data_IF_770508595469
#
_entry.id   IF_770508595469
#
_cell.length_a   1.000
_cell.length_b   1.000
_cell.length_c   1.000
_cell.angle_alpha   90.00
_cell.angle_beta   90.00
_cell.angle_gamma   90.00
#
_symmetry.space_group_name_H-M   'P 1'
#
loop_
_entity.id
_entity.type
_entity.pdbx_description
1 polymer ?
#
# COMPACT_ATOMS: atom_id res chain seq x y z
N UNK A 1 33.21 6.03 -12.21
CA UNK A 1 33.87 6.11 -11.24
C UNK A 1 33.55 7.10 -10.11
N UNK A 2 32.61 6.85 -9.13
CA UNK A 2 31.44 7.38 -8.53
C UNK A 2 32.62 6.96 -6.80
N UNK A 3 33.05 7.34 -6.01
CA UNK A 3 33.76 7.21 -4.67
C UNK A 3 32.65 6.68 -3.88
N UNK A 4 32.89 5.67 -2.94
CA UNK A 4 32.01 5.44 -1.76
C UNK A 4 33.26 6.12 -0.39
N UNK A 5 32.90 6.85 0.00
CA UNK A 5 33.59 6.99 1.58
C UNK A 5 32.80 6.31 2.66
N UNK A 6 34.07 5.23 3.55
CA UNK A 6 33.84 4.55 4.16
C UNK A 6 34.21 5.69 5.75
N UNK A 7 33.03 5.59 6.65
CA UNK A 7 33.75 5.67 8.12
C UNK A 7 33.06 5.48 8.85
N UNK A 8 33.80 4.77 9.41
CA UNK A 8 34.03 3.91 10.77
C UNK A 8 33.35 4.86 12.09
N UNK A 9 32.51 4.21 12.37
CA UNK A 9 32.20 4.59 14.22
C UNK A 9 31.76 3.56 15.16
N UNK A 10 31.74 3.60 16.53
CA UNK A 10 31.96 2.51 17.59
C UNK A 10 30.65 2.77 17.88
N UNK A 11 31.14 1.54 18.80
CA UNK A 11 29.97 0.16 19.39
C UNK A 11 29.01 0.97 20.30
N UNK A 12 28.96 1.88 20.59
CA UNK A 12 28.39 2.34 21.81
C UNK A 12 27.03 3.62 21.65
N UNK A 13 26.69 3.71 20.75
CA UNK A 13 25.17 4.60 19.85
C UNK A 13 23.96 3.99 19.97
N UNK A 14 23.60 2.71 20.88
CA UNK A 14 22.65 1.57 20.65
C UNK A 14 21.60 2.47 21.04
N UNK A 15 20.95 3.85 21.51
CA UNK A 15 20.30 4.44 22.26
C UNK A 15 19.47 5.17 21.56
N UNK A 16 20.07 5.38 19.98
CA UNK A 16 19.58 6.99 19.65
C UNK A 16 18.91 6.20 17.97
N UNK A 17 18.72 5.48 17.72
CA UNK A 17 17.60 4.82 16.35
C UNK A 17 16.48 5.40 16.21
N UNK A 18 16.32 6.61 16.17
CA UNK A 18 15.26 6.99 15.11
C UNK A 18 15.54 6.34 13.96
N UNK A 19 14.44 5.64 13.44
CA UNK A 19 14.05 5.05 12.78
C UNK A 19 14.30 5.89 11.38
N UNK A 20 15.13 5.71 10.44
CA UNK A 20 15.27 6.22 9.67
C UNK A 20 14.77 6.41 8.43
N UNK A 21 13.51 6.20 8.33
CA UNK A 21 12.02 6.64 7.83
C UNK A 21 12.14 6.77 5.95
N UNK A 22 13.64 6.55 5.41
CA UNK A 22 13.65 7.02 4.14
C UNK A 22 13.18 5.79 2.95
N UNK A 23 12.68 5.03 3.25
CA UNK A 23 13.17 3.52 2.38
C UNK A 23 12.09 2.85 2.68
N UNK A 24 10.36 3.18 2.77
CA UNK A 24 9.67 2.33 3.07
C UNK A 24 9.22 2.00 1.67
N UNK A 25 8.86 2.46 0.54
CA UNK A 25 8.72 2.56 -0.72
C UNK A 25 9.62 2.98 -1.57
N UNK A 26 9.54 2.76 -2.80
CA UNK A 26 10.78 3.84 -3.82
C UNK A 26 9.82 4.00 -5.04
N UNK A 27 10.36 4.84 -5.59
CA UNK A 27 9.83 5.72 -6.53
C UNK A 27 11.36 5.37 -8.29
N UNK A 28 11.15 5.09 -9.55
CA UNK A 28 12.20 5.47 -10.19
C UNK A 28 11.45 6.68 -11.27
N UNK A 29 12.68 6.73 -12.41
CA UNK A 29 12.42 7.49 -13.45
C UNK A 29 13.32 6.75 -14.45
N UNK A 30 12.83 6.81 -15.74
CA UNK A 30 13.49 6.03 -17.26
C UNK A 30 13.20 4.91 -17.35
N UNK A 31 12.07 4.62 -16.69
CA UNK A 31 12.18 2.74 -16.46
C UNK A 31 11.90 2.68 -18.00
N UNK A 32 12.11 1.49 -18.67
CA UNK A 32 12.24 1.29 -19.68
C UNK A 32 10.11 0.44 -20.03
N UNK A 33 9.56 1.48 -20.79
CA UNK A 33 8.20 0.44 -21.67
C UNK A 33 9.06 -0.65 -22.14
N UNK A 34 7.97 -1.62 -21.89
CA UNK A 34 7.48 -3.22 -22.35
C UNK A 34 6.23 -3.44 -22.46
N UNK A 35 5.63 -4.69 -23.01
CA UNK A 35 4.76 -5.31 -23.19
C UNK A 35 3.99 -5.69 -21.81
N UNK A 36 3.19 -5.39 -21.64
CA UNK A 36 2.53 -6.26 -19.71
C UNK A 36 3.06 -7.73 -20.02
N UNK A 37 2.89 -8.62 -21.14
CA UNK A 37 3.83 -9.92 -20.75
C UNK A 37 4.69 -9.61 -20.17
N UNK A 38 5.25 -9.13 -20.93
CA UNK A 38 7.44 -8.87 -20.35
C UNK A 38 7.03 -8.27 -18.54
N UNK A 39 6.94 -7.03 -18.48
CA UNK A 39 6.50 -6.53 -17.16
C UNK A 39 6.04 -7.64 -15.86
N UNK A 40 4.90 -8.21 -16.30
CA UNK A 40 4.48 -8.99 -15.96
C UNK A 40 5.64 -10.04 -15.07
N UNK A 41 6.22 -10.77 -15.86
CA UNK A 41 7.41 -11.77 -15.56
C UNK A 41 8.37 -10.76 -14.73
N UNK A 42 8.66 -9.68 -14.61
CA UNK A 42 9.62 -8.61 -13.82
C UNK A 42 8.93 -8.03 -12.23
N UNK A 43 7.75 -7.50 -12.45
CA UNK A 43 7.00 -7.74 -11.46
C UNK A 43 6.20 -8.41 -10.52
N UNK A 44 5.89 -9.66 -11.18
CA UNK A 44 4.74 -10.57 -10.68
C UNK A 44 5.34 -11.37 -9.33
N UNK A 45 7.19 -11.30 -8.90
CA UNK A 45 7.45 -11.73 -7.93
C UNK A 45 7.28 -10.34 -6.48
N UNK A 46 6.53 -9.58 -6.77
CA UNK A 46 6.43 -8.31 -5.99
C UNK A 46 5.25 -8.34 -5.67
N UNK A 47 4.29 -9.64 -6.19
CA UNK A 47 2.61 -9.44 -5.71
C UNK A 47 2.29 -10.39 -4.98
N UNK A 48 1.63 -10.17 -4.03
CA UNK A 48 1.50 -11.37 -2.68
C UNK A 48 -0.46 -11.21 -2.80
N UNK A 49 -0.31 -12.24 -2.77
CA UNK A 49 -1.72 -12.66 -2.26
C UNK A 49 -1.66 -12.93 -0.78
N UNK A 50 -2.82 -12.12 0.09
CA UNK A 50 -3.00 -12.14 1.40
C UNK A 50 -4.45 -12.92 1.63
N UNK A 51 -4.27 -13.65 2.97
CA UNK A 51 -5.36 -14.43 2.94
C UNK A 51 -5.45 -14.13 4.56
N UNK A 52 -6.75 -14.75 4.98
CA UNK A 52 -7.35 -14.24 6.17
C UNK A 52 -8.57 -15.31 6.39
N UNK A 53 -8.53 -15.50 7.58
CA UNK A 53 -9.84 -16.45 7.94
C UNK A 53 -11.41 -16.49 6.98
N UNK A 54 -11.48 -14.90 7.14
CA UNK A 54 -13.21 -14.75 6.77
C UNK A 54 -12.62 -14.42 4.97
N UNK A 55 -11.39 -14.31 4.05
CA UNK A 55 -11.00 -14.15 2.89
C UNK A 55 -9.49 -14.03 2.49
N UNK A 56 -9.26 -13.29 0.96
CA UNK A 56 -8.55 -13.54 0.34
C UNK A 56 -8.61 -12.12 -0.56
N UNK A 57 -7.42 -11.97 -0.76
CA UNK A 57 -7.01 -10.59 -1.61
C UNK A 57 -5.52 -11.07 -2.10
N UNK A 58 -4.99 -9.52 -2.41
CA UNK A 58 -3.77 -9.25 -3.03
C UNK A 58 -3.21 -8.17 -2.48
N UNK A 59 -2.08 -7.87 -2.51
CA UNK A 59 -1.09 -7.33 -2.24
C UNK A 59 0.07 -6.76 -3.05
N UNK A 60 1.18 -5.78 -3.08
CA UNK A 60 2.38 -5.56 -3.32
C UNK A 60 3.37 -4.98 -2.53
N UNK A 61 4.79 -5.98 -2.70
CA UNK A 61 5.96 -5.62 -1.47
C UNK A 61 6.25 -4.39 -2.42
N UNK A 62 7.19 -3.12 -1.81
CA UNK A 62 7.20 -1.94 -1.71
C UNK A 62 8.56 -1.83 -1.73
N UNK A 63 8.88 -2.91 -0.92
CA UNK A 63 10.98 -2.39 -0.34
C UNK A 63 10.99 -4.36 -0.21
N UNK A 64 12.22 -4.25 -0.20
CA UNK A 64 12.83 -5.64 -0.05
C UNK A 64 13.17 -5.89 1.96
N UNK A 65 12.47 -4.89 2.10
CA UNK A 65 12.41 -5.30 4.32
C UNK A 65 10.98 -6.27 4.41
N UNK A 66 10.18 -6.60 2.96
CA UNK A 66 8.86 -7.22 2.99
C UNK A 66 7.86 -5.73 3.56
N UNK A 67 7.73 -4.47 3.25
CA UNK A 67 6.62 -3.89 3.55
C UNK A 67 5.80 -4.10 2.25
N UNK A 68 4.18 -4.28 2.41
CA UNK A 68 3.82 -4.53 1.66
C UNK A 68 2.56 -3.76 1.42
N UNK A 69 1.79 -3.22 0.21
CA UNK A 69 0.02 -2.77 0.46
C UNK A 69 -0.93 -3.58 -0.11
N UNK A 70 -1.85 -3.57 1.31
CA UNK A 70 -2.99 -4.47 0.36
C UNK A 70 -4.39 -3.18 1.03
N UNK A 71 -5.45 -3.60 0.72
CA UNK A 71 -6.92 -2.96 0.85
C UNK A 71 -7.44 -3.26 2.65
N UNK A 72 -7.86 -1.92 3.09
CA UNK A 72 -8.29 -2.46 4.53
C UNK A 72 -9.17 -3.16 4.68
N UNK A 73 -10.43 -3.29 3.23
CA UNK A 73 -11.14 -4.25 3.58
C UNK A 73 -10.91 -6.07 3.60
N UNK A 74 -9.76 -5.51 2.98
CA UNK A 74 -9.04 -7.40 2.77
C UNK A 74 -8.76 -8.05 3.79
N UNK A 75 -8.60 -7.25 5.00
CA UNK A 75 -7.92 -7.63 6.58
C UNK A 75 -8.52 -7.94 7.48
N UNK A 76 -10.23 -6.87 7.15
CA UNK A 76 -10.92 -6.40 8.16
C UNK A 76 -11.16 -7.40 9.34
N UNK A 77 -11.09 -7.16 10.80
CA UNK A 77 -11.54 -7.52 11.72
C UNK A 77 -10.99 -9.06 11.85
N UNK A 78 -9.71 -9.05 11.25
CA UNK A 78 -8.86 -10.04 11.16
C UNK A 78 -7.82 -10.17 11.89
N UNK A 79 -6.88 -10.91 13.03
CA UNK A 79 -6.23 -10.38 13.45
C UNK A 79 -4.53 -11.75 12.93
N UNK A 80 -5.28 -12.76 12.41
CA UNK A 80 -4.78 -13.88 11.68
C UNK A 80 -4.17 -13.70 10.28
N UNK A 81 -2.97 -13.35 9.90
CA UNK A 81 -2.61 -12.82 8.48
C UNK A 81 -1.95 -13.89 8.17
N UNK A 82 -1.74 -14.18 6.68
CA UNK A 82 -0.62 -15.15 6.00
C UNK A 82 -0.64 -14.15 4.41
N UNK A 83 0.87 -14.26 4.10
CA UNK A 83 0.78 -14.08 2.56
C UNK A 83 1.17 -15.16 2.02
N UNK A 84 1.13 -15.48 0.94
CA UNK A 84 1.82 -16.40 -0.17
C UNK A 84 2.56 -15.13 -0.92
N UNK A 85 4.20 -15.98 -1.08
CA UNK A 85 5.19 -14.89 -1.81
C UNK A 85 5.63 -15.93 -3.12
N UNK A 86 6.05 -15.09 -4.19
CA UNK A 86 6.62 -16.28 -5.02
C UNK A 86 7.73 -15.89 -5.72
N UNK A 87 8.98 -16.64 -4.81
CA UNK A 87 10.77 -15.97 -4.92
C UNK A 87 11.07 -16.95 -6.23
N UNK A 88 11.94 -16.03 -6.98
CA UNK A 88 12.78 -16.33 -7.72
C UNK A 88 13.67 -17.30 -7.51
N UNK A 89 14.08 -18.45 -8.35
CA UNK A 89 14.85 -19.34 -8.23
C UNK A 89 16.00 -19.45 -9.58
N UNK A 90 16.95 -19.63 -9.10
CA UNK A 90 18.15 -19.70 -10.32
C UNK A 90 17.51 -20.61 -11.48
N UNK A 91 16.50 -21.43 -11.37
CA UNK A 91 16.94 -22.42 -12.50
C UNK A 91 15.06 -21.27 -13.07
N UNK A 92 14.82 -20.05 -12.94
CA UNK A 92 13.90 -19.54 -13.00
C UNK A 92 12.63 -19.39 -13.12
N UNK A 93 12.48 -21.12 -12.37
CA UNK A 93 11.28 -20.95 -11.38
C UNK A 93 11.08 -20.32 -10.09
N UNK A 94 9.66 -19.88 -9.91
CA UNK A 94 8.92 -19.34 -8.86
C UNK A 94 8.77 -20.28 -7.64
N UNK A 95 9.11 -20.16 -6.47
CA UNK A 95 9.38 -20.96 -5.74
C UNK A 95 7.64 -19.68 -4.70
N UNK A 96 6.67 -21.24 -4.33
CA UNK A 96 5.88 -20.51 -3.55
C UNK A 96 6.35 -20.75 -2.16
N UNK A 97 5.85 -19.84 -1.44
CA UNK A 97 6.34 -19.48 0.23
C UNK A 97 5.23 -19.11 0.64
N UNK A 98 4.98 -19.35 2.13
CA UNK A 98 3.59 -18.86 2.73
C UNK A 98 4.52 -18.33 3.87
N UNK A 99 4.02 -17.09 4.66
CA UNK A 99 4.36 -16.65 5.51
C UNK A 99 3.35 -16.20 6.23
N UNK A 100 3.71 -17.17 7.24
CA UNK A 100 2.78 -16.92 8.90
C UNK A 100 3.06 -15.61 9.61
N UNK A 101 3.74 -14.78 9.11
CA UNK A 101 3.98 -13.98 10.78
C UNK A 101 4.03 -12.45 9.68
N UNK A 102 2.96 -11.92 9.80
CA UNK A 102 2.63 -10.97 8.98
C UNK A 102 2.01 -10.01 9.94
N UNK A 103 2.43 -8.50 9.85
CA UNK A 103 2.29 -7.72 11.21
C UNK A 103 1.35 -6.82 10.18
N UNK A 104 0.48 -6.41 11.07
CA UNK A 104 -0.44 -4.90 10.42
C UNK A 104 0.18 -3.86 11.22
N UNK A 105 0.63 -3.37 10.28
CA UNK A 105 1.89 -1.94 10.70
C UNK A 105 0.75 -0.44 10.70
N UNK A 106 -0.48 -0.07 9.96
CA UNK A 106 -0.97 0.65 9.83
C UNK A 106 -2.55 0.04 9.05
N UNK A 107 -3.88 0.96 9.30
CA UNK A 107 -4.71 0.98 8.75
C UNK A 107 -5.48 2.40 8.81
N UNK A 108 -6.29 2.55 7.35
CA UNK A 108 -6.67 3.70 7.04
C UNK A 108 -7.82 3.06 5.98
N UNK A 109 -9.26 3.30 6.99
CA UNK A 109 -10.42 2.22 6.55
C UNK A 109 -11.09 3.63 5.48
N UNK A 110 -10.94 4.73 5.81
CA UNK A 110 -11.19 6.01 4.61
C UNK A 110 -10.86 6.06 3.47
N UNK A 111 -9.37 5.28 3.16
CA UNK A 111 -8.84 5.17 2.22
C UNK A 111 -8.50 4.03 2.16
N UNK A 112 -9.54 3.22 2.58
CA UNK A 112 -8.94 1.57 2.22
C UNK A 112 -7.92 0.81 1.81
N UNK A 113 -7.09 1.47 2.59
CA UNK A 113 -5.53 0.77 2.43
C UNK A 113 -4.77 0.10 3.91
N UNK A 114 -4.13 -0.97 4.16
CA UNK A 114 -3.29 -1.44 5.14
C UNK A 114 -1.81 -1.53 4.60
N UNK A 115 -1.16 -1.15 5.75
CA UNK A 115 0.42 -1.38 5.04
C UNK A 115 1.06 -2.73 6.11
N UNK A 116 1.63 -3.13 5.79
CA UNK A 116 2.16 -4.60 6.48
C UNK A 116 3.13 -4.93 6.59
N UNK A 117 3.71 -5.64 7.00
CA UNK A 117 5.29 -6.11 7.38
C UNK A 117 5.79 -7.34 7.11
N UNK A 118 6.14 -8.23 5.82
CA UNK A 118 5.85 -9.72 5.89
C UNK A 118 7.39 -9.78 6.93
N UNK A 119 8.28 -11.00 7.33
CA UNK A 119 9.33 -11.41 7.50
C UNK A 119 9.54 -12.38 6.92
N UNK A 120 10.76 -12.34 5.91
CA UNK A 120 11.19 -13.54 4.89
C UNK A 120 11.74 -14.31 6.10
N UNK A 121 11.58 -16.00 5.53
CA UNK A 121 12.06 -16.99 6.50
C UNK A 121 13.34 -17.12 6.53
N UNK A 122 14.19 -16.68 4.96
CA UNK A 122 15.57 -16.82 5.89
C UNK A 122 16.22 -15.65 5.20
N UNK A 123 15.25 -14.95 6.24
CA UNK A 123 16.10 -12.90 6.24
C UNK A 123 16.72 -12.38 4.98
N UNK A 124 15.89 -12.78 4.02
CA UNK A 124 16.90 -12.01 2.48
C UNK A 124 15.52 -11.20 2.34
N UNK A 125 16.03 -10.58 1.72
CA UNK A 125 15.58 -9.16 0.87
C UNK A 125 14.69 -9.84 -0.39
N UNK A 126 13.29 -9.28 0.11
CA UNK A 126 12.18 -9.81 -0.74
C UNK A 126 12.07 -8.73 -2.16
N UNK A 127 11.67 -9.35 -3.75
CA UNK A 127 11.47 -8.75 -4.55
C UNK A 127 10.60 -7.31 -4.80
N UNK A 128 10.29 -6.41 -5.09
CA UNK A 128 9.42 -5.41 -4.37
C UNK A 128 9.52 -4.36 -6.24
N UNK A 129 7.85 -4.08 -6.10
CA UNK A 129 7.80 -3.22 -7.40
C UNK A 129 8.04 -1.44 -6.74
N UNK A 130 8.36 -0.50 -7.56
CA UNK A 130 8.26 0.91 -7.32
C UNK A 130 7.16 1.80 -7.66
N UNK A 131 6.76 2.61 -7.08
CA UNK A 131 5.72 3.30 -7.42
C UNK A 131 5.84 4.32 -8.23
N UNK A 132 4.96 4.83 -9.14
CA UNK A 132 4.45 5.98 -9.84
C UNK A 132 5.16 7.06 -9.23
N UNK A 133 6.32 7.78 -9.71
CA UNK A 133 6.97 9.16 -8.81
C UNK A 133 5.83 10.21 -9.09
N UNK A 134 5.35 10.77 -10.25
CA UNK A 134 4.65 12.18 -10.75
C UNK A 134 3.17 11.97 -11.28
N UNK A 135 2.67 11.04 -11.26
CA UNK A 135 0.83 10.84 -10.99
C UNK A 135 0.46 11.07 -12.98
N UNK A 136 1.43 11.08 -13.62
CA UNK A 136 1.56 11.09 -15.27
C UNK A 136 0.85 10.43 -15.71
N UNK A 137 -0.23 9.40 -15.86
CA UNK A 137 -0.73 8.47 -15.87
C UNK A 137 -1.58 9.00 -17.21
N UNK A 138 -1.53 8.77 -18.22
CA UNK A 138 -3.01 9.32 -19.17
C UNK A 138 -4.56 8.51 -19.21
N UNK A 139 -5.25 9.27 -19.99
CA UNK A 139 -6.44 8.27 -20.48
C UNK A 139 -5.89 7.70 -21.73
N UNK A 140 -6.33 6.33 -21.73
CA UNK A 140 -5.71 5.53 -22.84
C UNK A 140 -4.54 4.82 -22.60
N UNK A 141 -3.53 5.66 -21.20
CA UNK A 141 -2.58 4.44 -21.13
C UNK A 141 -2.72 3.23 -20.88
N UNK A 142 -1.84 2.32 -21.33
CA UNK A 142 -2.07 0.70 -21.24
C UNK A 142 -1.71 0.82 -19.99
N UNK A 143 -2.37 -0.31 -18.79
CA UNK A 143 -1.93 -0.47 -17.76
C UNK A 143 -2.33 -1.96 -17.38
N UNK A 144 -2.17 -3.03 -16.92
CA UNK A 144 -2.07 -4.16 -16.60
C UNK A 144 -2.11 -4.40 -14.74
N UNK A 145 -3.13 -5.30 -14.73
CA UNK A 145 -3.12 -6.02 -13.40
C UNK A 145 -2.56 -7.38 -13.00
N UNK A 146 -2.31 -7.62 -11.75
CA UNK A 146 -1.76 -8.77 -11.18
C UNK A 146 -2.40 -9.20 -9.90
N UNK A 147 -3.03 -9.95 -10.14
CA UNK A 147 -3.74 -10.41 -8.50
C UNK A 147 -3.74 -12.32 -9.05
N UNK A 148 -4.52 -12.62 -7.71
CA UNK A 148 -4.61 -13.84 -7.45
C UNK A 148 -5.96 -14.44 -6.78
N UNK A 149 -6.48 -14.34 -7.99
CA UNK A 149 -8.32 -14.51 -7.90
C UNK A 149 -8.57 -16.26 -7.77
N UNK A 150 -8.90 -15.96 -6.56
CA UNK A 150 -9.94 -17.64 -6.60
C UNK A 150 -9.05 -18.89 -7.08
N UNK A 151 -7.74 -19.18 -6.19
CA UNK A 151 -6.72 -19.85 -6.69
C UNK A 151 -6.28 -20.62 -7.94
N UNK A 152 -6.48 -19.57 -8.98
CA UNK A 152 -5.69 -19.60 -10.24
C UNK A 152 -4.55 -18.51 -9.68
N UNK A 153 -3.45 -18.93 -9.55
CA UNK A 153 -2.43 -18.23 -9.46
C UNK A 153 -1.86 -17.00 -10.48
N UNK A 154 -1.61 -16.32 -10.15
CA UNK A 154 -0.93 -15.19 -10.69
C UNK A 154 -1.68 -14.90 -12.15
N UNK A 155 -3.05 -14.56 -12.31
CA UNK A 155 -3.94 -14.23 -12.79
C UNK A 155 -3.71 -12.47 -13.38
N UNK A 156 -3.47 -12.37 -14.82
CA UNK A 156 -3.19 -11.04 -15.63
C UNK A 156 -4.40 -10.75 -16.23
N UNK A 157 -4.76 -9.44 -16.17
CA UNK A 157 -5.55 -8.79 -16.77
C UNK A 157 -4.92 -7.59 -17.48
N UNK A 158 -5.49 -7.06 -18.70
CA UNK A 158 -4.83 -5.90 -19.22
C UNK A 158 -6.00 -5.49 -19.44
N UNK A 159 -5.63 -3.31 -20.05
CA UNK A 159 -6.85 -2.77 -20.65
C UNK A 159 -5.80 -1.18 -20.50
N UNK A 160 -6.71 -0.40 -19.83
CA UNK A 160 -6.23 1.04 -20.19
C UNK A 160 -6.97 2.46 -19.19
N UNK A 161 -6.51 2.91 -18.90
CA UNK A 161 -6.87 4.13 -18.20
C UNK A 161 -8.24 4.96 -18.49
N UNK A 162 -9.49 4.81 -17.89
CA UNK A 162 -10.58 5.18 -18.56
C UNK A 162 -10.70 6.85 -18.27
N UNK A 163 -10.67 6.76 -17.22
CA UNK A 163 -10.33 8.24 -16.33
C UNK A 163 -9.40 8.11 -14.78
N UNK A 164 -8.90 9.19 -14.99
CA UNK A 164 -7.81 9.47 -13.44
C UNK A 164 -7.95 9.50 -12.38
N UNK A 165 -9.48 10.29 -12.50
CA UNK A 165 -9.71 11.14 -11.36
C UNK A 165 -11.46 11.32 -11.26
N UNK A 166 -11.95 9.77 -11.39
CA UNK A 166 -13.25 9.51 -10.70
C UNK A 166 -13.91 9.59 -9.24
N UNK A 167 -14.73 10.72 -8.88
CA UNK A 167 -14.56 11.47 -7.46
C UNK A 167 -15.60 10.17 -6.87
N UNK A 168 -15.76 10.10 -5.87
CA UNK A 168 -16.81 9.33 -5.17
C UNK A 168 -16.46 9.43 -3.74
N UNK A 169 -17.23 9.93 -2.73
CA UNK A 169 -17.52 10.28 -1.36
C UNK A 169 -16.19 10.93 -0.80
N UNK A 170 -16.07 11.91 -1.73
CA UNK A 170 -15.24 12.78 -1.45
C UNK A 170 -13.07 12.33 -1.41
N UNK A 171 -13.34 11.02 -2.33
CA UNK A 171 -11.76 10.57 -2.71
C UNK A 171 -11.91 10.88 -4.45
N UNK A 172 -10.69 10.09 -5.11
CA UNK A 172 -10.58 10.33 -6.16
C UNK A 172 -9.94 8.74 -6.54
N UNK A 173 -10.74 7.88 -7.59
CA UNK A 173 -9.86 6.81 -8.25
C UNK A 173 -9.76 7.14 -9.60
N UNK A 174 -8.79 5.91 -9.62
CA UNK A 174 -8.25 5.42 -11.48
C UNK A 174 -9.35 4.74 -11.81
N UNK A 175 -10.43 4.94 -12.75
CA UNK A 175 -10.95 4.13 -13.24
C UNK A 175 -10.72 3.69 -14.70
N UNK A 176 -10.19 1.85 -14.89
CA UNK A 176 -10.04 1.50 -15.61
C UNK A 176 -10.56 0.24 -16.21
N UNK A 177 -10.64 -0.20 -17.29
CA UNK A 177 -11.34 -1.45 -18.05
C UNK A 177 -10.58 -2.52 -18.18
N UNK A 178 -9.28 -2.47 -17.30
CA UNK A 178 -8.78 -3.51 -16.76
C UNK A 178 -9.52 -4.67 -15.92
N UNK A 179 -9.77 -5.80 -16.34
CA UNK A 179 -10.97 -6.51 -15.70
C UNK A 179 -10.33 -7.26 -14.07
N UNK A 180 -10.91 -6.50 -13.33
CA UNK A 180 -10.92 -6.87 -11.43
C UNK A 180 -11.66 -7.46 -11.21
N UNK A 181 -11.16 -8.54 -10.53
CA UNK A 181 -12.35 -9.79 -10.18
C UNK A 181 -11.88 -9.94 -8.34
N UNK A 182 -12.77 -10.99 -8.15
CA UNK A 182 -12.71 -11.21 -6.58
C UNK A 182 -10.98 -11.82 -6.62
N UNK A 183 -9.71 -11.32 -5.51
CA UNK A 183 -8.61 -12.01 -5.19
C UNK A 183 -7.69 -10.74 -6.11
N UNK A 184 -8.39 -9.74 -6.66
CA UNK A 184 -7.03 -8.83 -7.22
C UNK A 184 -7.29 -7.58 -6.23
N UNK A 185 -8.57 -7.40 -5.61
CA UNK A 185 -8.57 -6.36 -4.38
C UNK A 185 -7.12 -6.21 -3.68
N UNK A 186 -6.58 -5.08 -3.42
CA UNK A 186 -5.27 -4.84 -2.91
C UNK A 186 -4.21 -5.01 -3.77
N UNK A 187 -4.01 -5.34 -4.53
CA UNK A 187 -2.89 -5.57 -5.51
C UNK A 187 -2.63 -4.72 -6.32
N UNK A 188 -1.89 -4.77 -7.32
CA UNK A 188 -1.20 -3.13 -8.04
C UNK A 188 -1.67 -3.37 -9.55
N UNK A 189 -1.85 -2.06 -9.59
CA UNK A 189 -2.23 -1.68 -11.22
C UNK A 189 -0.91 -1.26 -11.73
N UNK A 190 -0.62 -1.66 -12.62
CA UNK A 190 0.74 -1.32 -13.37
C UNK A 190 1.03 -0.50 -14.97
N UNK A 191 1.73 0.29 -15.05
CA UNK A 191 1.76 0.95 -16.29
C UNK A 191 2.79 0.17 -17.35
N UNK A 192 2.83 0.55 -18.27
CA UNK A 192 4.08 -0.22 -19.36
C UNK A 192 5.37 -0.28 -18.55
N UNK A 193 5.90 0.75 -17.69
CA UNK A 193 6.99 0.85 -17.48
C UNK A 193 7.44 0.06 -16.49
N UNK A 194 6.26 -0.80 -15.53
CA UNK A 194 6.01 -1.58 -14.54
C UNK A 194 6.09 -1.03 -13.04
N UNK A 195 5.75 -0.04 -13.30
CA UNK A 195 5.38 1.01 -12.11
C UNK A 195 3.79 0.90 -11.69
N UNK A 196 4.04 0.63 -10.09
CA UNK A 196 2.59 0.51 -9.12
C UNK A 196 1.93 2.05 -9.97
N UNK A 197 0.88 2.29 -10.51
CA UNK A 197 -0.24 3.69 -10.63
C UNK A 197 -1.28 3.68 -9.69
N UNK A 198 -1.48 2.67 -8.97
CA UNK A 198 -2.92 2.60 -8.13
C UNK A 198 -2.94 0.74 -8.08
N UNK A 199 -3.72 0.89 -6.82
CA UNK A 199 -4.10 -0.72 -5.68
C UNK A 199 -5.32 -0.99 -6.49
N UNK A 200 -5.80 -1.62 -7.13
CA UNK A 200 -7.00 -2.02 -7.85
C UNK A 200 -8.00 -2.24 -6.01
N UNK A 201 -8.84 -1.77 -6.01
CA UNK A 201 -10.08 -1.86 -5.23
C UNK A 201 -11.53 -2.62 -5.81
N UNK A 202 -11.79 -3.87 -5.36
CA UNK A 202 -13.38 -4.01 -5.68
C UNK A 202 -14.44 -3.51 -5.15
N UNK A 203 -14.14 -2.86 -4.32
CA UNK A 203 -15.51 -2.19 -3.19
C UNK A 203 -16.49 -1.11 -3.87
N UNK A 204 -16.28 -0.48 -4.98
CA UNK A 204 -16.83 0.39 -5.86
C UNK A 204 -17.47 -0.31 -6.84
N UNK A 205 -18.59 -0.69 -6.71
CA UNK A 205 -19.32 -1.08 -7.54
C UNK A 205 -20.59 -0.51 -8.00
N UNK A 206 -20.32 0.40 -8.77
CA UNK A 206 -21.55 1.22 -9.69
C UNK A 206 -22.06 1.04 -10.68
N UNK A 207 -21.66 -0.29 -11.67
CA UNK A 207 -22.09 -0.83 -12.57
C UNK A 207 -21.03 -1.78 -13.15
N UNK A 208 -22.06 -2.79 -13.87
CA UNK A 208 -21.14 -3.77 -14.50
C UNK A 208 -19.70 -3.19 -15.26
N UNK A 209 -18.99 -3.19 -15.58
CA UNK A 209 -17.56 -3.32 -16.44
C UNK A 209 -16.80 -1.64 -15.66
N UNK A 210 -17.31 -0.79 -14.48
CA UNK A 210 -16.83 -0.03 -13.98
C UNK A 210 -15.48 -0.80 -12.77
N UNK A 211 -13.92 -1.03 -13.49
CA UNK A 211 -13.19 -1.55 -12.46
C UNK A 211 -11.98 -0.06 -11.79
N UNK A 212 -11.82 -0.06 -10.33
CA UNK A 212 -11.51 1.71 -9.54
C UNK A 212 -10.20 0.95 -9.09
N UNK A 213 -9.13 1.76 -9.00
CA UNK A 213 -7.94 1.54 -8.37
C UNK A 213 -7.74 2.71 -7.71
N UNK A 214 -7.19 2.77 -6.29
CA UNK A 214 -6.80 3.83 -5.15
C UNK A 214 -5.40 4.56 -6.05
N UNK A 215 -5.09 5.46 -6.40
CA UNK A 215 -4.14 6.30 -7.44
C UNK A 215 -2.88 6.17 -6.01
N UNK A 216 -1.56 5.91 -6.39
CA UNK A 216 -0.41 5.67 -5.43
C UNK A 216 -0.18 6.90 -4.92
N UNK A 217 -0.98 8.30 -4.84
CA UNK A 217 -0.70 9.44 -4.20
C UNK A 217 -1.25 9.79 -3.01
N UNK A 218 -2.39 8.53 -2.91
CA UNK A 218 -2.54 8.56 -1.66
C UNK A 218 -1.73 6.90 -0.78
N UNK A 219 -1.70 6.30 -1.67
CA UNK A 219 -0.58 5.13 -0.91
C UNK A 219 0.94 5.97 -0.17
N UNK A 220 1.17 7.00 -1.28
CA UNK A 220 2.47 7.50 -1.12
C UNK A 220 2.24 8.42 0.65
N UNK A 221 1.09 9.31 0.67
CA UNK A 221 0.67 9.81 1.57
C UNK A 221 0.61 9.16 3.32
N UNK A 222 -0.20 7.99 2.98
CA UNK A 222 -0.64 7.18 4.00
C UNK A 222 0.42 6.29 4.36
N UNK A 223 1.52 5.89 3.91
CA UNK A 223 2.94 5.12 4.14
C UNK A 223 3.38 6.45 4.81
N UNK A 224 3.37 7.79 4.27
CA UNK A 224 4.33 9.17 5.06
C UNK A 224 3.87 9.00 6.02
N UNK A 225 2.29 9.18 6.58
CA UNK A 225 1.51 9.41 7.68
C UNK A 225 1.03 8.39 8.57
N UNK A 226 1.28 6.88 8.30
CA UNK A 226 1.39 6.16 8.60
C UNK A 226 1.24 6.08 10.16
N UNK A 227 2.00 6.70 10.78
CA UNK A 227 1.68 7.12 12.39
C UNK A 227 0.35 7.41 12.82
N UNK A 228 -0.04 8.07 12.00
CA UNK A 228 -1.31 8.40 12.65
C UNK A 228 -2.66 7.39 12.15
N UNK A 229 -2.42 6.18 11.47
CA UNK A 229 -2.94 5.61 11.33
C UNK A 229 -2.67 3.97 11.42
N UNK A 230 -1.85 4.15 12.79
CA UNK A 230 -0.97 2.94 13.69
C UNK A 230 -2.12 2.01 14.43
N UNK A 231 -1.62 0.49 13.60
CA UNK A 231 -2.49 -0.93 14.29
C UNK A 231 -2.42 -0.61 15.38
N UNK A 232 -3.63 -0.73 16.34
CA UNK A 232 -3.75 -1.43 17.86
C UNK A 232 -4.55 -2.76 17.67
N UNK A 233 -4.20 -3.24 18.29
CA UNK A 233 -4.74 -4.65 18.36
C UNK A 233 -5.73 -4.74 19.30
N UNK A 234 -5.81 -3.93 20.44
CA UNK A 234 -6.81 -3.43 20.98
C UNK A 234 -7.95 -2.50 20.59
N UNK A 235 -7.46 -1.88 19.34
CA UNK A 235 -8.40 -0.75 19.40
C UNK A 235 -8.15 -0.29 17.73
N UNK A 236 -8.77 -1.19 16.90
CA UNK A 236 -8.55 -1.50 15.33
C UNK A 236 -8.94 -0.93 14.55
N UNK A 237 -9.61 0.36 15.38
CA UNK A 237 -10.16 1.81 14.70
C UNK A 237 -9.53 3.27 14.95
N UNK A 238 -8.46 2.73 15.78
CA UNK A 238 -7.87 4.14 16.27
C UNK A 238 -6.87 5.05 15.48
N UNK A 239 -7.35 6.33 15.01
CA UNK A 239 -7.03 6.93 14.41
C UNK A 239 -7.12 8.44 15.20
N UNK A 240 -5.85 8.21 16.21
CA UNK A 240 -6.26 9.23 17.51
C UNK A 240 -7.26 8.74 18.69
N UNK A 241 -7.06 8.62 20.02
CA UNK A 241 -7.80 9.10 20.89
C UNK A 241 -7.82 10.57 21.08
N UNK A 242 -9.22 11.51 21.19
CA UNK A 242 -9.80 12.47 21.53
C UNK A 242 -9.56 12.97 22.92
N UNK A 243 -8.68 13.94 23.36
CA UNK A 243 -9.33 13.86 24.67
C UNK A 243 -10.60 14.67 24.94
N UNK A 244 -11.49 13.89 25.69
CA UNK A 244 -12.65 14.67 25.53
C UNK A 244 -12.48 16.22 26.09
N UNK A 245 -12.89 17.15 25.20
CA UNK A 245 -12.78 18.61 25.18
C UNK A 245 -13.56 18.94 26.75
N UNK A 246 -12.98 19.56 27.46
CA UNK A 246 -13.17 20.50 29.12
C UNK A 246 -14.60 20.31 28.75
N UNK A 247 -15.46 19.55 30.00
CA UNK A 247 -16.60 19.90 29.49
C UNK A 247 -17.17 20.99 29.73
N UNK A 248 -17.76 21.52 30.23
CA UNK A 248 -18.29 23.07 31.15
C UNK A 248 -18.63 22.83 32.09
N UNK A 249 -17.82 23.22 33.76
CA UNK A 249 -18.12 23.14 34.93
C UNK A 249 -19.46 22.95 34.58
N UNK A 250 -20.14 22.36 35.40
CA UNK A 250 -21.35 22.59 36.05
C UNK A 250 -22.17 23.64 36.84
N UNK A 251 -21.53 24.48 36.69
CA UNK A 251 -22.00 26.09 36.88
C UNK A 251 -22.26 26.72 36.05
N UNK A 252 -22.25 26.27 34.62
CA UNK A 252 -23.27 27.08 33.75
C UNK A 252 -22.40 28.10 32.78
N UNK A 253 -21.05 28.29 32.96
CA UNK A 253 -20.36 29.52 32.68
C UNK A 253 -19.56 28.70 31.65
N UNK A 254 -19.82 28.85 30.26
CA UNK A 254 -18.91 28.69 29.09
C UNK A 254 -17.62 29.77 29.30
N UNK A 255 -16.20 29.03 29.06
CA UNK A 255 -15.45 30.11 29.28
C UNK A 255 -15.23 31.44 28.08
N UNK A 256 -15.39 32.20 28.63
CA UNK A 256 -15.08 33.37 27.65
C UNK A 256 -14.11 33.65 26.99
N UNK A 257 -13.54 33.34 25.63
CA UNK A 257 -12.53 34.00 24.29
C UNK A 257 -12.63 35.27 25.20
N UNK A 258 -10.89 35.27 25.55
CA UNK A 258 -9.95 36.08 25.83
C UNK A 258 -9.94 37.03 24.59
N UNK A 259 -10.76 37.79 24.33
CA UNK A 259 -10.14 38.44 23.39
C UNK A 259 -8.60 39.97 24.21
N UNK A 260 -8.03 39.27 23.12
CA UNK A 260 -6.79 39.96 22.91
C UNK A 260 -6.58 41.16 22.17
N UNK A 261 -7.65 42.07 23.13
CA UNK A 261 -7.82 43.41 22.65
C UNK A 261 -6.77 44.19 23.36
N UNK A 262 -5.76 44.69 22.93
CA UNK A 262 -5.16 46.14 23.30
C UNK A 262 -4.10 45.97 24.49
N UNK A 263 -2.86 45.78 23.84
CA UNK A 263 -1.85 46.55 24.46
C UNK A 263 -0.80 47.48 23.19
N UNK A 264 -1.06 48.53 23.10
CA UNK A 264 -0.29 49.35 22.54
C UNK A 264 0.80 49.49 23.72
#
# INVERSE_FOLDING_TARGET
MTEIEDVSIDAEDIQTKKMNTSNLFRTAEGLPELSPHVQAKRVGASVIKVSTPGGLGSGVLLNGEGFAITNAHVIQGETDLRATVWIPQPDGSLMRTTIDDVEIIAVNNHLDLALLLLKHPDDKPFDFSVLEKAENIEVGETVFAIGNPLGLERSMSQGVISTKQRSFDGLTYIQTDAAINPGNSGGPLFNSRGEVVGITNMGITAAESLNFAIPTRYVKDFIRNREAFAYDEKNPNSGHLYHVPPQPSKDGISPQLKDDAGKS
#
